data_IF_446264773700
#
_entry.id   IF_446264773700
#
_cell.length_a   1.000
_cell.length_b   1.000
_cell.length_c   1.000
_cell.angle_alpha   90.00
_cell.angle_beta   90.00
_cell.angle_gamma   90.00
#
_symmetry.space_group_name_H-M   'P 1'
#
loop_
_entity.id
_entity.type
_entity.pdbx_description
1 polymer ?
#
# COMPACT_ATOMS: atom_id res chain seq x y z
N UNK A 1 -11.28 24.26 24.25
CA UNK A 1 -11.13 24.14 23.10
C UNK A 1 -9.49 23.27 23.50
N UNK A 2 -10.15 22.19 24.34
CA UNK A 2 -9.05 20.43 24.23
C UNK A 2 -9.25 19.36 23.09
N UNK A 3 -10.14 19.71 22.05
CA UNK A 3 -10.61 18.58 21.58
C UNK A 3 -10.04 18.62 20.33
N UNK A 4 -9.68 19.08 19.10
CA UNK A 4 -9.60 19.27 18.32
C UNK A 4 -7.71 19.24 18.37
N UNK A 5 -7.20 19.48 19.48
CA UNK A 5 -5.75 19.10 19.44
C UNK A 5 -5.25 18.03 19.93
N UNK A 6 -5.89 17.54 20.83
CA UNK A 6 -5.87 15.65 20.98
C UNK A 6 -6.58 14.85 20.07
N UNK A 7 -7.05 15.17 19.40
CA UNK A 7 -7.52 14.37 17.97
C UNK A 7 -6.46 14.29 16.90
N UNK A 8 -5.69 15.63 16.34
CA UNK A 8 -4.83 15.52 15.97
C UNK A 8 -3.69 15.42 16.17
N UNK A 9 -2.53 15.17 17.63
CA UNK A 9 -2.04 14.78 17.91
C UNK A 9 -1.88 12.50 17.87
N UNK A 10 -3.78 12.40 18.27
CA UNK A 10 -3.59 10.61 17.86
C UNK A 10 -3.70 10.74 16.46
N UNK A 11 -4.02 11.01 15.14
CA UNK A 11 -3.72 11.60 14.18
C UNK A 11 -2.02 11.37 13.55
N UNK A 12 -1.35 12.20 14.48
CA UNK A 12 0.15 12.27 13.67
C UNK A 12 0.79 10.87 14.51
N UNK A 13 0.04 10.51 15.74
CA UNK A 13 0.66 9.27 16.04
C UNK A 13 0.87 8.19 15.06
N UNK A 14 -0.60 7.56 14.62
CA UNK A 14 -0.67 7.01 13.85
C UNK A 14 -0.18 6.87 12.38
N UNK A 15 -0.29 8.32 12.19
CA UNK A 15 0.22 8.70 10.72
C UNK A 15 2.34 8.87 11.00
N UNK A 16 2.69 8.18 11.97
CA UNK A 16 4.02 8.10 12.12
C UNK A 16 4.15 6.55 11.52
N UNK A 17 3.70 5.81 12.42
CA UNK A 17 3.40 4.42 12.22
C UNK A 17 3.21 3.92 10.66
N UNK A 18 1.64 4.55 10.36
CA UNK A 18 1.65 4.80 8.71
C UNK A 18 2.92 4.89 7.79
N UNK A 19 3.88 5.87 8.43
CA UNK A 19 5.24 6.23 7.37
C UNK A 19 6.17 4.64 7.96
N UNK A 20 6.07 4.15 8.71
CA UNK A 20 7.33 2.99 9.28
C UNK A 20 6.82 1.68 7.96
N UNK A 21 5.35 2.09 8.19
CA UNK A 21 4.86 0.48 7.41
C UNK A 21 4.74 0.35 6.10
N UNK A 22 4.99 1.92 5.92
CA UNK A 22 5.20 2.14 4.13
C UNK A 22 6.29 1.77 3.61
N UNK A 23 7.51 2.54 4.46
CA UNK A 23 8.49 1.78 4.09
C UNK A 23 8.88 0.47 4.44
N UNK A 24 8.45 -0.16 5.11
CA UNK A 24 8.63 -1.73 4.45
C UNK A 24 7.64 -2.16 3.93
N UNK A 25 6.77 -2.07 3.40
CA UNK A 25 6.17 -2.39 2.31
C UNK A 25 7.01 -1.83 0.90
N UNK A 26 7.42 -0.65 0.70
CA UNK A 26 8.17 -0.32 -0.54
C UNK A 26 9.16 -0.93 -0.63
N UNK A 27 10.08 -1.17 0.37
CA UNK A 27 10.96 -2.15 0.52
C UNK A 27 10.75 -3.50 -0.36
N UNK A 28 10.00 -4.40 0.46
CA UNK A 28 9.09 -5.38 0.20
C UNK A 28 8.82 -5.47 -1.63
N UNK A 29 8.98 -4.39 -1.94
CA UNK A 29 7.64 -4.36 -3.55
C UNK A 29 9.70 -4.02 -4.84
N UNK A 30 10.51 -3.99 -3.79
CA UNK A 30 11.25 -3.67 -4.68
C UNK A 30 12.02 -5.00 -4.86
N UNK A 31 12.27 -5.52 -3.67
CA UNK A 31 12.41 -7.23 -3.82
C UNK A 31 11.27 -7.42 -4.32
N UNK A 32 10.08 -7.78 -4.55
CA UNK A 32 9.25 -8.29 -5.54
C UNK A 32 9.25 -8.04 -7.04
N UNK A 33 9.79 -6.71 -7.67
CA UNK A 33 10.14 -6.49 -8.89
C UNK A 33 11.51 -7.15 -9.10
N UNK A 34 12.79 -7.44 -8.30
CA UNK A 34 13.62 -8.45 -8.91
C UNK A 34 13.35 -9.64 -8.86
N UNK A 35 12.31 -10.60 -7.90
CA UNK A 35 11.79 -11.40 -8.22
C UNK A 35 11.15 -11.51 -9.39
N UNK A 36 10.46 -10.91 -9.84
CA UNK A 36 9.43 -10.71 -11.38
C UNK A 36 9.93 -10.65 -12.61
N UNK A 37 11.29 -9.79 -12.25
CA UNK A 37 12.37 -9.84 -13.32
C UNK A 37 12.55 -10.78 -13.71
N UNK A 38 13.39 -11.86 -12.77
CA UNK A 38 14.34 -12.88 -13.11
C UNK A 38 13.56 -13.77 -13.16
N UNK A 39 11.99 -13.83 -13.09
CA UNK A 39 11.01 -14.93 -13.76
C UNK A 39 10.29 -14.41 -14.68
N UNK A 40 10.85 -13.19 -15.53
CA UNK A 40 10.04 -13.06 -16.66
C UNK A 40 8.34 -12.36 -16.01
N UNK A 41 8.00 -12.15 -15.11
CA UNK A 41 6.71 -11.85 -14.79
C UNK A 41 6.09 -10.25 -14.85
N UNK A 42 5.13 -10.25 -15.03
CA UNK A 42 4.63 -8.79 -15.20
C UNK A 42 4.60 -8.14 -13.93
N UNK A 43 4.52 -6.62 -14.07
CA UNK A 43 4.47 -5.85 -12.72
C UNK A 43 3.06 -5.68 -11.99
N UNK A 44 2.17 -5.51 -13.26
CA UNK A 44 0.98 -5.76 -12.72
C UNK A 44 0.51 -6.92 -12.63
N UNK A 45 -0.68 -7.04 -11.35
CA UNK A 45 -1.39 -8.61 -11.44
C UNK A 45 -2.81 -7.59 -10.47
N UNK A 46 -3.74 -7.42 -11.63
CA UNK A 46 -4.75 -7.49 -11.08
C UNK A 46 -5.71 -8.68 -10.32
N UNK A 47 -5.49 -10.06 -10.46
CA UNK A 47 -6.21 -10.97 -9.51
C UNK A 47 -5.71 -10.84 -8.34
N UNK A 48 -4.34 -10.61 -8.23
CA UNK A 48 -3.55 -10.60 -6.81
C UNK A 48 -3.85 -9.48 -6.29
N UNK A 49 -4.30 -8.09 -6.58
CA UNK A 49 -4.47 -6.60 -6.03
C UNK A 49 -5.80 -6.69 -5.75
N UNK A 50 -7.29 -7.08 -6.72
CA UNK A 50 -8.63 -7.48 -6.23
C UNK A 50 -8.65 -8.61 -5.06
N UNK A 51 -7.82 -9.52 -5.03
CA UNK A 51 -7.74 -10.29 -3.62
C UNK A 51 -7.83 -9.95 -2.41
N UNK A 52 -6.36 -9.03 -2.71
CA UNK A 52 -6.24 -7.96 -1.32
C UNK A 52 -7.38 -7.45 -0.85
N UNK A 53 -7.99 -6.53 -1.85
CA UNK A 53 -8.73 -5.30 -1.52
C UNK A 53 -10.27 -6.27 -0.42
N UNK A 54 -10.22 -7.18 -1.11
CA UNK A 54 -12.13 -7.67 -1.00
C UNK A 54 -11.28 -8.08 0.56
N UNK A 55 -10.01 -9.15 0.60
CA UNK A 55 -9.42 -9.54 1.74
C UNK A 55 -8.78 -8.50 3.85
N UNK A 56 -9.29 -6.94 2.31
CA UNK A 56 -9.16 -6.27 4.14
C UNK A 56 -10.15 -5.60 4.00
N UNK A 57 -11.10 -5.57 2.82
CA UNK A 57 -12.62 -4.75 3.46
C UNK A 57 -13.39 -6.00 4.16
N UNK A 58 -12.93 -7.32 4.03
CA UNK A 58 -13.54 -8.44 4.77
C UNK A 58 -13.29 -7.88 6.18
N UNK A 59 -11.59 -7.37 6.75
CA UNK A 59 -11.45 -7.20 8.11
C UNK A 59 -12.15 -5.69 8.69
N UNK A 60 -12.74 -4.99 8.00
CA UNK A 60 -13.37 -3.92 8.60
C UNK A 60 -14.45 -3.96 9.32
N UNK A 61 -14.37 -3.53 10.65
CA UNK A 61 -15.71 -3.80 11.75
C UNK A 61 -16.52 -2.96 11.06
N UNK A 62 -16.47 -1.49 10.74
CA UNK A 62 -17.51 -0.82 10.10
C UNK A 62 -17.19 -0.87 8.41
N UNK A 63 -18.63 -1.81 8.05
CA UNK A 63 -18.34 -1.76 6.03
C UNK A 63 -18.43 -0.52 5.91
N UNK A 64 -19.22 0.78 5.95
CA UNK A 64 -19.33 1.99 5.61
C UNK A 64 -17.82 2.56 5.07
N UNK A 65 -16.72 2.65 5.65
CA UNK A 65 -15.60 2.53 4.99
C UNK A 65 -15.11 2.02 3.98
N UNK A 66 -15.70 0.94 3.66
CA UNK A 66 -15.11 -0.19 2.28
C UNK A 66 -14.89 0.47 1.21
N UNK A 67 -15.69 1.18 0.65
CA UNK A 67 -15.21 2.26 -0.39
C UNK A 67 -13.99 3.16 -0.55
N UNK A 68 -13.66 3.58 0.83
CA UNK A 68 -12.28 4.52 1.40
C UNK A 68 -11.43 3.59 1.39
N UNK A 69 -11.60 2.10 1.69
CA UNK A 69 -10.12 1.56 1.89
C UNK A 69 -9.96 1.45 0.85
N UNK A 70 -11.13 1.03 -0.14
CA UNK A 70 -10.47 0.50 -1.83
C UNK A 70 -9.42 0.90 -2.21
N UNK A 71 -10.09 2.40 -1.94
CA UNK A 71 -9.59 3.35 -3.17
C UNK A 71 -8.07 3.74 -2.15
N UNK A 72 -7.54 3.52 -1.06
CA UNK A 72 -6.60 3.75 -0.29
C UNK A 72 -5.55 2.76 -0.94
N UNK A 73 -6.11 1.48 -0.77
CA UNK A 73 -5.11 -0.05 -1.32
C UNK A 73 -4.75 0.21 -2.69
N UNK A 74 -5.92 1.01 -3.66
CA UNK A 74 -5.53 0.97 -5.32
C UNK A 74 -4.66 2.14 -5.55
N UNK A 75 -4.38 3.40 -4.90
CA UNK A 75 -3.14 4.39 -4.57
C UNK A 75 -2.21 3.35 -4.32
N UNK A 76 -2.59 2.62 -2.92
CA UNK A 76 -0.79 2.18 -2.63
C UNK A 76 -0.23 1.11 -3.34
N UNK A 77 -1.00 0.74 -4.36
CA UNK A 77 -0.77 -0.60 -5.25
C UNK A 77 -0.31 0.20 -6.66
N UNK A 78 -0.85 1.48 -6.68
CA UNK A 78 -0.22 2.19 -7.64
C UNK A 78 1.05 2.34 -7.93
N UNK A 79 1.57 3.02 -6.62
CA UNK A 79 2.71 3.28 -6.11
C UNK A 79 3.62 2.59 -6.32
N UNK A 80 3.20 1.11 -5.54
CA UNK A 80 4.21 0.14 -5.51
C UNK A 80 4.39 -0.65 -7.37
N UNK A 81 3.69 -0.23 -8.24
CA UNK A 81 4.16 -0.82 -9.56
C UNK A 81 5.18 0.38 -10.15
N UNK A 82 4.73 1.92 -9.90
CA UNK A 82 5.64 2.98 -10.10
C UNK A 82 6.84 2.95 -9.45
N UNK A 83 7.29 2.27 -8.75
CA UNK A 83 8.29 1.78 -7.79
C UNK A 83 9.00 0.48 -8.25
N UNK A 84 8.74 -0.38 -8.86
CA UNK A 84 9.02 -1.23 -9.08
C UNK A 84 9.39 -1.58 -10.46
N UNK A 85 8.78 -0.64 -11.34
CA UNK A 85 9.51 -0.40 -12.99
C UNK A 85 10.20 0.57 -12.88
N UNK A 86 10.80 1.63 -12.12
CA UNK A 86 11.94 2.23 -11.43
C UNK A 86 12.89 1.48 -11.07
N UNK A 87 12.48 0.49 -10.32
CA UNK A 87 13.47 -0.32 -10.00
C UNK A 87 14.16 -1.19 -11.07
N UNK A 88 13.38 -2.01 -12.24
CA UNK A 88 13.27 -2.73 -13.23
C UNK A 88 14.26 -1.54 -14.23
N UNK A 89 14.23 -0.45 -14.35
CA UNK A 89 14.58 0.48 -15.15
C UNK A 89 16.08 0.78 -14.94
N UNK A 90 16.43 0.91 -13.31
CA UNK A 90 17.84 1.19 -13.08
C UNK A 90 18.78 0.17 -13.42
N UNK A 91 18.18 -1.04 -13.79
CA UNK A 91 18.91 -2.46 -13.71
C UNK A 91 19.22 -2.40 -15.44
N UNK A 92 18.89 -2.14 -16.11
CA UNK A 92 19.27 -1.89 -17.86
C UNK A 92 20.23 -1.34 -18.19
#
# INVERSE_FOLDING_TARGET
MENLAKLRQEIDEIDNELVVLFEKRMKISKEVAAFKRIHNMPIYDETRENKIIEKNISKLKDKSLSHELETFYRMIFKISRDIQEKELSKNK
#
